data_IF_956378168656
#
_entry.id   IF_956378168656
#
_cell.length_a   1.000
_cell.length_b   1.000
_cell.length_c   1.000
_cell.angle_alpha   90.00
_cell.angle_beta   90.00
_cell.angle_gamma   90.00
#
_symmetry.space_group_name_H-M   'P 1'
#
loop_
_entity.id
_entity.type
_entity.pdbx_description
1 polymer ?
#
# COMPACT_ATOMS: atom_id res chain seq x y z
N UNK A 1 -42.26 -31.50 -38.06
CA UNK A 1 -42.12 -30.20 -37.82
C UNK A 1 -40.66 -30.53 -37.06
N UNK A 2 -39.61 -29.50 -37.96
CA UNK A 2 -37.97 -29.47 -37.03
C UNK A 2 -38.33 -28.77 -36.01
N UNK A 3 -38.10 -28.72 -34.76
CA UNK A 3 -37.75 -27.66 -33.92
C UNK A 3 -36.70 -26.86 -33.92
N UNK A 4 -36.57 -25.84 -34.30
CA UNK A 4 -36.12 -24.70 -34.57
C UNK A 4 -35.20 -23.79 -33.71
N UNK A 5 -34.50 -24.64 -33.24
CA UNK A 5 -33.75 -24.53 -31.92
C UNK A 5 -32.08 -23.74 -31.95
N UNK A 6 -31.64 -23.52 -33.15
CA UNK A 6 -30.45 -23.27 -33.22
C UNK A 6 -30.15 -21.46 -32.20
N UNK A 7 -30.93 -21.51 -31.43
CA UNK A 7 -30.86 -19.96 -31.12
C UNK A 7 -30.39 -19.79 -29.18
N UNK A 8 -30.44 -20.96 -28.72
CA UNK A 8 -30.50 -20.83 -27.50
C UNK A 8 -29.22 -21.63 -26.94
N UNK A 9 -28.55 -20.48 -26.99
CA UNK A 9 -27.56 -20.05 -25.96
C UNK A 9 -26.34 -21.34 -26.55
N UNK A 10 -25.24 -20.86 -27.37
CA UNK A 10 -23.65 -20.31 -27.20
C UNK A 10 -23.18 -21.75 -25.92
N UNK A 11 -23.63 -20.99 -25.00
CA UNK A 11 -23.39 -21.65 -23.47
C UNK A 11 -23.99 -23.05 -23.79
N UNK A 12 -25.20 -23.18 -23.91
CA UNK A 12 -25.56 -24.90 -23.73
C UNK A 12 -24.75 -25.86 -25.25
N UNK A 13 -24.82 -24.99 -26.03
CA UNK A 13 -23.95 -25.62 -26.96
C UNK A 13 -22.38 -25.84 -26.76
N UNK A 14 -21.72 -25.20 -26.08
CA UNK A 14 -20.08 -25.23 -25.18
C UNK A 14 -19.99 -25.92 -24.38
N UNK A 15 -21.30 -26.44 -23.41
CA UNK A 15 -21.20 -27.15 -22.13
C UNK A 15 -21.58 -28.11 -22.54
N UNK A 16 -22.50 -28.88 -23.93
CA UNK A 16 -23.22 -30.21 -24.39
C UNK A 16 -22.07 -30.70 -25.44
N UNK A 17 -21.72 -29.86 -26.22
CA UNK A 17 -20.73 -30.00 -27.41
C UNK A 17 -19.71 -29.40 -27.67
N UNK A 18 -18.78 -29.03 -26.57
CA UNK A 18 -17.32 -28.68 -27.16
C UNK A 18 -16.44 -29.57 -28.18
N UNK A 19 -16.47 -30.46 -28.64
CA UNK A 19 -15.89 -31.29 -29.88
C UNK A 19 -16.31 -30.61 -31.07
N UNK A 20 -17.43 -30.77 -31.15
CA UNK A 20 -18.46 -29.55 -32.79
C UNK A 20 -17.69 -28.10 -33.16
N UNK A 21 -17.57 -27.73 -31.58
CA UNK A 21 -17.06 -25.90 -31.78
C UNK A 21 -15.52 -26.12 -32.09
N UNK A 22 -14.54 -27.48 -31.55
CA UNK A 22 -13.64 -27.46 -31.85
C UNK A 22 -13.30 -28.08 -33.38
N UNK A 23 -13.74 -28.96 -33.95
CA UNK A 23 -13.70 -29.06 -35.33
C UNK A 23 -14.41 -27.84 -36.05
N UNK A 24 -15.44 -27.53 -35.80
CA UNK A 24 -15.74 -25.89 -36.64
C UNK A 24 -14.35 -25.02 -36.65
N UNK A 25 -13.57 -24.93 -35.66
CA UNK A 25 -12.54 -24.05 -35.13
C UNK A 25 -11.52 -24.81 -36.39
N UNK A 26 -11.07 -25.87 -36.24
CA UNK A 26 -9.80 -26.79 -37.25
C UNK A 26 -10.05 -26.85 -38.57
N UNK A 27 -11.35 -26.57 -38.92
CA UNK A 27 -11.98 -26.64 -39.95
C UNK A 27 -12.64 -25.36 -40.86
N UNK A 28 -12.16 -24.57 -40.27
CA UNK A 28 -12.35 -23.01 -40.64
C UNK A 28 -13.53 -22.72 -41.03
N UNK A 29 -14.84 -23.54 -40.36
CA UNK A 29 -16.23 -23.33 -41.21
C UNK A 29 -16.70 -22.16 -40.53
N UNK A 30 -18.05 -21.41 -41.09
CA UNK A 30 -18.77 -20.26 -40.19
C UNK A 30 -18.13 -20.04 -39.25
N UNK A 31 -16.77 -19.74 -39.24
CA UNK A 31 -16.29 -18.96 -37.87
C UNK A 31 -16.99 -17.32 -38.07
N UNK A 32 -17.25 -16.72 -38.99
CA UNK A 32 -18.36 -15.15 -39.37
C UNK A 32 -19.59 -15.64 -38.01
N UNK A 33 -20.13 -16.93 -38.35
CA UNK A 33 -21.31 -16.91 -37.55
C UNK A 33 -21.33 -17.29 -35.71
N UNK A 34 -20.41 -18.26 -35.65
CA UNK A 34 -19.87 -18.31 -34.47
C UNK A 34 -19.16 -16.98 -33.45
N UNK A 35 -18.81 -16.59 -33.97
CA UNK A 35 -18.15 -14.62 -33.34
C UNK A 35 -19.34 -14.13 -32.88
N UNK A 36 -20.22 -14.02 -34.20
CA UNK A 36 -21.70 -13.08 -34.06
C UNK A 36 -22.24 -13.91 -33.25
N UNK A 37 -22.56 -15.14 -32.72
CA UNK A 37 -23.45 -15.64 -31.63
C UNK A 37 -22.66 -15.57 -30.04
N UNK A 38 -21.41 -15.48 -30.21
CA UNK A 38 -20.86 -15.69 -28.72
C UNK A 38 -20.47 -14.08 -28.73
N UNK A 39 -20.82 -13.35 -29.43
CA UNK A 39 -21.02 -11.74 -29.09
C UNK A 39 -21.85 -11.49 -28.76
N UNK A 40 -22.88 -11.70 -29.56
CA UNK A 40 -24.29 -11.32 -29.35
C UNK A 40 -24.98 -12.12 -28.13
N UNK A 41 -24.10 -13.47 -27.59
CA UNK A 41 -24.51 -13.82 -26.01
C UNK A 41 -23.81 -13.35 -24.72
N UNK A 42 -22.81 -12.68 -25.07
CA UNK A 42 -21.92 -11.89 -24.56
C UNK A 42 -22.98 -10.29 -24.06
N UNK A 43 -23.02 -10.09 -24.86
CA UNK A 43 -23.97 -9.32 -25.16
C UNK A 43 -25.22 -8.45 -24.01
N UNK A 44 -25.91 -9.98 -24.87
CA UNK A 44 -27.09 -10.60 -23.81
C UNK A 44 -27.03 -10.44 -22.04
N UNK A 45 -25.41 -11.18 -22.04
CA UNK A 45 -25.47 -11.55 -20.46
C UNK A 45 -24.92 -10.35 -19.88
N UNK A 46 -24.02 -9.37 -20.67
CA UNK A 46 -23.70 -7.72 -20.26
C UNK A 46 -25.16 -6.87 -19.91
N UNK A 47 -26.10 -7.24 -21.04
CA UNK A 47 -27.53 -6.00 -20.72
C UNK A 47 -28.06 -6.63 -19.16
N UNK A 48 -28.69 -7.61 -18.81
CA UNK A 48 -28.98 -8.57 -17.89
C UNK A 48 -28.03 -7.98 -16.62
N UNK A 49 -27.13 -8.10 -16.55
CA UNK A 49 -25.74 -7.69 -15.52
C UNK A 49 -26.07 -6.38 -15.23
N UNK A 50 -26.26 -5.85 -16.40
CA UNK A 50 -26.36 -4.26 -16.22
C UNK A 50 -27.71 -3.54 -15.81
N UNK A 51 -29.29 -4.45 -16.20
CA UNK A 51 -30.20 -4.26 -16.00
C UNK A 51 -30.18 -4.40 -14.05
N UNK A 52 -29.89 -5.49 -13.76
CA UNK A 52 -29.18 -5.99 -12.33
C UNK A 52 -29.01 -4.76 -11.60
N UNK A 53 -27.72 -4.59 -11.68
CA UNK A 53 -27.06 -3.44 -11.28
C UNK A 53 -27.31 -2.26 -11.07
N UNK A 54 -27.96 -1.56 -12.52
CA UNK A 54 -28.72 -0.36 -12.26
C UNK A 54 -29.94 -0.13 -11.46
N UNK A 55 -30.91 -1.11 -11.28
CA UNK A 55 -32.05 -1.83 -10.78
C UNK A 55 -32.18 -1.72 -9.00
N UNK A 56 -31.51 -1.56 -8.55
CA UNK A 56 -30.74 -1.21 -7.31
C UNK A 56 -31.01 0.39 -7.14
N UNK A 57 -30.58 1.15 -8.12
CA UNK A 57 -30.79 2.52 -8.27
C UNK A 57 -31.66 3.04 -8.42
N UNK A 58 -32.82 2.57 -9.73
CA UNK A 58 -33.99 2.96 -10.03
C UNK A 58 -34.16 2.21 -11.71
N UNK A 59 -35.61 1.59 -11.80
CA UNK A 59 -35.88 1.61 -13.00
C UNK A 59 -35.50 2.15 -14.52
N UNK A 60 -35.00 3.70 -14.22
CA UNK A 60 -34.67 3.95 -15.44
C UNK A 60 -33.03 4.13 -15.89
N UNK A 61 -32.54 4.07 -14.49
CA UNK A 61 -30.82 3.39 -14.57
C UNK A 61 -30.53 2.03 -14.77
N UNK A 62 -31.76 1.29 -14.47
CA UNK A 62 -31.28 -0.20 -15.42
C UNK A 62 -31.68 -0.41 -16.93
N UNK A 63 -32.44 0.26 -17.21
CA UNK A 63 -32.86 0.41 -18.69
C UNK A 63 -31.28 1.04 -19.34
N UNK A 64 -30.54 2.35 -18.98
CA UNK A 64 -29.76 2.85 -19.60
C UNK A 64 -27.97 1.97 -18.88
N UNK A 65 -28.25 1.55 -18.16
CA UNK A 65 -27.28 0.45 -17.84
C UNK A 65 -26.76 -0.94 -18.58
N UNK A 66 -28.41 -1.69 -18.44
CA UNK A 66 -28.45 -2.82 -19.91
C UNK A 66 -28.34 -1.93 -21.49
N UNK A 67 -28.37 -0.85 -21.41
CA UNK A 67 -27.57 -0.51 -22.94
C UNK A 67 -26.27 -0.35 -23.02
N UNK A 68 -25.73 0.31 -21.66
CA UNK A 68 -24.65 1.55 -22.33
C UNK A 68 -23.50 0.13 -21.73
N UNK A 69 -23.60 -0.80 -21.36
CA UNK A 69 -22.87 -1.93 -20.70
C UNK A 69 -22.36 -2.54 -22.31
N UNK A 70 -22.87 -3.25 -23.05
CA UNK A 70 -23.34 -4.18 -24.12
C UNK A 70 -22.61 -3.27 -25.13
N UNK A 71 -23.09 -1.62 -24.81
CA UNK A 71 -23.01 -0.97 -26.13
C UNK A 71 -21.60 -0.60 -26.26
N UNK A 72 -20.41 -1.02 -25.31
CA UNK A 72 -19.49 -0.54 -24.57
C UNK A 72 -18.39 -1.81 -25.00
N UNK A 73 -19.11 -3.04 -24.76
CA UNK A 73 -18.45 -4.00 -24.80
C UNK A 73 -18.48 -4.28 -26.50
N UNK A 74 -19.62 -3.58 -27.38
CA UNK A 74 -19.65 -3.88 -28.50
C UNK A 74 -18.73 -2.65 -29.76
N UNK A 75 -18.85 -1.90 -29.07
CA UNK A 75 -17.60 -1.12 -29.92
C UNK A 75 -16.34 -1.22 -29.76
N UNK A 76 -15.94 -2.18 -28.54
CA UNK A 76 -14.43 -2.19 -28.47
C UNK A 76 -13.89 -3.59 -28.61
N UNK A 77 -14.87 -4.72 -28.57
CA UNK A 77 -14.63 -5.81 -29.11
C UNK A 77 -13.79 -6.22 -30.31
N UNK A 78 -14.58 -5.17 -31.18
CA UNK A 78 -13.99 -5.86 -32.94
C UNK A 78 -12.61 -4.71 -33.15
N UNK A 79 -12.04 -3.94 -32.54
CA UNK A 79 -10.91 -3.05 -32.65
C UNK A 79 -10.33 -2.94 -31.32
N UNK A 80 -9.08 -3.94 -32.01
CA UNK A 80 -7.41 -4.72 -31.03
C UNK A 80 -6.77 -3.16 -30.73
N UNK A 81 -6.89 -2.07 -31.86
CA UNK A 81 -6.41 -1.26 -31.71
C UNK A 81 -6.63 -0.38 -30.39
N UNK A 82 -7.98 -0.42 -30.15
CA UNK A 82 -8.75 0.73 -28.90
C UNK A 82 -8.27 0.33 -27.80
N UNK A 83 -8.69 -1.17 -27.62
CA UNK A 83 -8.26 -2.26 -26.50
C UNK A 83 -6.67 -2.22 -25.73
N UNK A 84 -5.84 -2.14 -27.07
CA UNK A 84 -4.14 -1.45 -26.39
C UNK A 84 -4.08 0.04 -26.15
N UNK A 85 -5.00 0.99 -26.71
CA UNK A 85 -4.78 2.04 -26.14
C UNK A 85 -5.54 2.35 -24.72
N UNK A 86 -6.45 1.63 -24.60
CA UNK A 86 -7.38 1.21 -23.22
C UNK A 86 -6.55 1.22 -22.43
N UNK A 87 -5.62 -0.01 -22.45
CA UNK A 87 -5.18 -0.43 -21.31
C UNK A 87 -3.46 0.32 -20.87
N UNK A 88 -3.12 1.09 -21.74
CA UNK A 88 -2.20 1.85 -21.53
C UNK A 88 -2.87 3.17 -20.92
N UNK A 89 -4.11 4.06 -21.27
CA UNK A 89 -4.81 4.35 -20.78
C UNK A 89 -4.68 4.43 -19.09
N UNK A 90 -5.17 3.29 -18.90
CA UNK A 90 -5.83 2.78 -17.48
C UNK A 90 -4.47 2.60 -16.63
N UNK A 91 -3.46 1.81 -17.41
CA UNK A 91 -1.86 1.80 -16.73
C UNK A 91 -1.74 3.10 -16.25
N UNK A 92 -1.68 4.37 -17.25
CA UNK A 92 -0.64 5.46 -17.31
C UNK A 92 -1.62 5.61 -15.75
N UNK A 93 -3.19 6.00 -16.11
CA UNK A 93 -3.87 6.70 -14.90
C UNK A 93 -3.40 6.05 -13.48
N UNK A 94 -3.48 4.74 -13.39
CA UNK A 94 -2.94 3.67 -12.25
C UNK A 94 -1.84 4.55 -11.79
N UNK A 95 -0.64 3.83 -12.57
CA UNK A 95 0.94 4.89 -12.55
C UNK A 95 0.75 6.53 -11.70
N UNK A 96 0.24 7.37 -12.11
CA UNK A 96 -0.46 8.06 -11.60
C UNK A 96 -0.75 8.40 -10.62
N UNK A 97 -1.91 7.38 -10.40
CA UNK A 97 -2.69 7.07 -9.14
C UNK A 97 -1.92 6.87 -7.77
N UNK A 98 -1.41 5.62 -8.30
CA UNK A 98 0.13 4.87 -6.92
C UNK A 98 1.11 5.88 -7.10
N UNK A 99 1.53 6.69 -7.85
CA UNK A 99 2.84 7.29 -7.14
C UNK A 99 2.58 8.73 -6.65
N UNK A 100 0.70 9.33 -6.82
CA UNK A 100 0.78 10.16 -5.83
C UNK A 100 0.01 9.40 -4.52
N UNK A 101 0.03 8.32 -4.47
CA UNK A 101 -0.69 8.02 -3.14
C UNK A 101 0.88 7.70 -2.53
N UNK A 102 1.92 7.05 -3.06
CA UNK A 102 3.71 7.06 -2.76
C UNK A 102 3.95 7.90 -1.75
N UNK A 103 4.21 9.03 -2.57
CA UNK A 103 4.67 10.21 -2.06
C UNK A 103 3.71 10.91 -1.05
N UNK A 104 2.61 10.95 -0.93
CA UNK A 104 1.76 11.38 0.39
C UNK A 104 2.18 10.68 1.32
N UNK A 105 2.41 9.17 0.84
CA UNK A 105 2.35 8.24 2.07
C UNK A 105 3.81 8.48 2.63
N UNK A 106 4.75 8.90 1.99
CA UNK A 106 6.02 9.27 2.21
C UNK A 106 6.22 10.23 2.99
N UNK A 107 5.68 11.49 2.46
CA UNK A 107 5.24 12.97 3.23
C UNK A 107 4.58 12.59 4.86
N UNK A 108 3.77 12.20 5.15
CA UNK A 108 2.87 11.95 6.11
C UNK A 108 3.96 10.97 7.28
N UNK A 109 4.90 9.69 6.89
CA UNK A 109 5.74 9.01 7.60
C UNK A 109 6.63 10.33 7.88
N UNK A 110 7.55 11.64 7.18
CA UNK A 110 8.62 12.28 7.36
C UNK A 110 7.57 13.08 8.45
N UNK A 111 6.59 13.77 8.58
CA UNK A 111 5.78 14.68 9.75
C UNK A 111 5.29 13.90 10.62
N UNK A 112 5.42 12.66 11.01
CA UNK A 112 5.55 11.50 12.18
C UNK A 112 7.47 11.49 12.85
N UNK A 113 7.89 12.15 12.22
CA UNK A 113 9.26 11.72 12.47
C UNK A 113 10.13 10.90 12.53
N UNK A 114 9.81 9.89 11.76
CA UNK A 114 10.42 8.47 11.86
C UNK A 114 12.15 8.70 10.61
N UNK A 115 11.92 9.65 10.16
CA UNK A 115 13.43 9.80 9.45
C UNK A 115 13.50 11.14 9.89
N UNK A 116 13.50 12.00 10.68
CA UNK A 116 14.04 12.82 11.28
C UNK A 116 15.11 12.92 11.89
N UNK A 117 16.53 13.13 11.39
CA UNK A 117 17.77 12.61 12.25
C UNK A 117 17.03 13.01 13.32
N UNK A 118 17.70 12.51 14.23
CA UNK A 118 17.71 12.25 16.06
C UNK A 118 18.35 13.60 15.85
N UNK A 119 17.35 14.27 17.06
CA UNK A 119 18.07 16.03 16.98
C UNK A 119 19.04 15.48 17.75
N UNK A 120 20.45 16.30 16.93
CA UNK A 120 21.75 16.54 18.14
C UNK A 120 21.21 17.14 19.30
N UNK A 121 21.73 16.70 20.55
CA UNK A 121 21.15 17.15 21.66
C UNK A 121 21.59 18.77 21.31
N UNK A 122 20.61 19.54 21.51
CA UNK A 122 21.21 21.05 21.09
C UNK A 122 21.98 21.16 22.69
N UNK A 123 23.41 20.93 22.18
CA UNK A 123 24.37 21.84 23.41
C UNK A 123 23.46 22.55 23.89
N UNK A 124 23.98 22.37 25.65
CA UNK A 124 22.95 23.02 26.43
C UNK A 124 23.67 24.48 26.44
N UNK A 125 22.74 25.59 26.27
CA UNK A 125 22.83 27.00 26.18
C UNK A 125 23.87 27.34 27.16
N UNK A 126 25.27 27.39 26.72
CA UNK A 126 26.91 27.73 27.84
C UNK A 126 25.91 28.84 28.56
N UNK A 127 26.01 28.86 30.02
CA UNK A 127 25.61 30.06 30.81
C UNK A 127 26.70 31.02 30.69
N UNK A 128 26.49 32.15 30.58
CA UNK A 128 27.19 33.08 30.77
C UNK A 128 28.37 33.00 31.63
N UNK A 129 29.85 32.99 32.20
CA UNK A 129 30.50 33.31 33.02
C UNK A 129 30.28 34.20 33.72
N UNK A 130 29.92 34.38 34.99
CA UNK A 130 30.19 35.37 35.88
C UNK A 130 31.42 35.98 35.36
N UNK A 131 31.53 37.52 35.92
CA UNK A 131 32.67 38.41 35.42
C UNK A 131 33.67 37.91 37.15
N UNK A 132 34.78 37.44 37.00
CA UNK A 132 35.69 37.24 37.54
C UNK A 132 35.67 38.88 38.77
N UNK A 133 35.91 38.03 39.93
CA UNK A 133 35.89 39.48 41.53
C UNK A 133 37.81 39.14 41.13
N UNK A 134 38.52 40.31 41.50
CA UNK A 134 39.70 40.40 41.49
C UNK A 134 40.21 40.31 42.80
N UNK A 135 41.21 39.22 42.54
CA UNK A 135 42.07 38.83 43.76
C UNK A 135 42.60 39.67 44.72
N UNK A 136 43.03 39.07 45.63
CA UNK A 136 43.65 39.50 47.01
C UNK A 136 44.10 38.06 47.64
N UNK A 137 45.88 38.24 48.16
CA UNK A 137 46.65 36.80 48.33
C UNK A 137 46.86 36.11 49.33
N UNK A 138 47.58 34.80 48.82
CA UNK A 138 48.06 34.09 49.83
C UNK A 138 48.58 33.72 51.01
N UNK A 139 47.97 32.97 52.02
CA UNK A 139 48.95 32.14 52.46
C UNK A 139 48.05 31.11 53.41
N UNK A 140 48.88 29.84 52.98
CA UNK A 140 50.24 29.20 53.81
C UNK A 140 49.92 27.82 54.03
N UNK A 141 50.32 27.05 53.95
CA UNK A 141 50.82 25.59 54.20
C UNK A 141 49.12 24.73 54.32
N UNK A 142 49.30 23.48 53.88
CA UNK A 142 50.07 22.55 53.82
C UNK A 142 50.22 21.43 53.17
N UNK A 143 50.55 20.07 52.73
CA UNK A 143 50.12 18.74 52.08
C UNK A 143 49.93 17.94 53.09
N UNK A 144 49.35 16.63 52.44
CA UNK A 144 49.67 15.48 52.31
C UNK A 144 49.14 14.28 52.94
N UNK A 145 48.45 12.70 52.36
CA UNK A 145 47.81 12.35 51.50
C UNK A 145 47.30 11.25 51.32
N UNK A 146 46.07 10.93 50.53
CA UNK A 146 46.26 9.16 49.62
C UNK A 146 45.34 8.24 50.82
N UNK A 147 44.48 7.96 50.07
CA UNK A 147 44.31 6.06 49.76
C UNK A 147 43.31 6.03 48.96
N UNK A 148 43.15 5.31 47.63
CA UNK A 148 41.95 4.66 46.95
C UNK A 148 41.56 3.64 47.30
N UNK A 149 40.33 3.65 46.56
CA UNK A 149 39.96 2.04 45.76
C UNK A 149 38.92 0.75 46.50
N UNK A 150 37.85 0.59 46.67
CA UNK A 150 37.55 -0.86 45.80
C UNK A 150 36.01 -0.57 45.19
N UNK A 151 35.70 -1.66 43.91
CA UNK A 151 34.76 -1.62 43.37
C UNK A 151 33.82 -3.59 43.72
N UNK A 152 32.80 -3.90 43.79
CA UNK A 152 32.36 -4.89 43.54
C UNK A 152 30.61 -5.42 43.14
N UNK A 153 30.57 -6.20 41.72
CA UNK A 153 29.43 -6.22 40.98
C UNK A 153 28.15 -6.06 41.24
N UNK A 154 27.44 -6.24 39.95
CA UNK A 154 26.19 -7.39 39.71
C UNK A 154 25.96 -8.38 40.04
N UNK A 155 24.63 -8.85 40.52
CA UNK A 155 24.22 -9.84 40.28
C UNK A 155 22.88 -10.09 39.22
N UNK A 156 22.43 -11.08 38.84
CA UNK A 156 21.56 -11.59 37.60
C UNK A 156 20.53 -12.80 37.87
N UNK A 157 19.13 -12.22 37.34
CA UNK A 157 18.23 -13.31 36.44
C UNK A 157 17.79 -14.13 37.40
N UNK A 158 16.73 -14.75 37.05
CA UNK A 158 15.88 -14.76 35.72
C UNK A 158 13.73 -14.93 36.00
N UNK A 159 13.63 -14.89 34.68
CA UNK A 159 12.12 -14.83 33.96
C UNK A 159 11.29 -15.77 34.97
N UNK A 160 9.91 -15.53 34.83
CA UNK A 160 8.59 -16.48 34.42
C UNK A 160 7.65 -15.80 34.17
N UNK A 161 7.10 -15.66 32.46
CA UNK A 161 5.19 -15.67 32.84
C UNK A 161 4.55 -17.59 32.63
N UNK A 162 3.36 -17.51 33.09
CA UNK A 162 2.46 -17.05 32.12
C UNK A 162 0.90 -16.91 32.39
N UNK A 163 -0.09 -16.35 31.57
CA UNK A 163 -1.63 -16.25 31.75
C UNK A 163 -2.49 -15.43 32.06
N UNK A 164 -3.89 -15.76 31.63
CA UNK A 164 -4.51 -14.13 31.28
C UNK A 164 -5.45 -14.50 32.25
N UNK A 165 -6.14 -13.49 32.74
CA UNK A 165 -7.84 -13.74 33.10
C UNK A 165 -8.25 -12.04 32.60
N UNK A 166 -10.04 -12.15 32.15
CA UNK A 166 -10.08 -11.06 32.20
C UNK A 166 -11.29 -10.58 33.15
N UNK A 167 -11.29 -9.24 32.88
CA UNK A 167 -12.66 -8.12 33.41
C UNK A 167 -12.56 -8.09 35.05
N UNK A 168 -12.89 -6.82 35.11
CA UNK A 168 -13.49 -6.47 36.89
C UNK A 168 -12.98 -5.26 37.13
N UNK A 169 -13.34 -4.14 36.75
CA UNK A 169 -13.21 -2.90 37.53
C UNK A 169 -12.86 -3.07 38.56
N UNK A 170 -12.15 -3.39 39.40
CA UNK A 170 -11.83 -3.20 40.97
C UNK A 170 -11.22 -2.12 41.60
N UNK A 171 -12.40 -1.15 41.66
CA UNK A 171 -12.50 -0.10 42.24
C UNK A 171 -11.48 -0.15 43.98
N UNK A 172 -10.49 0.05 43.68
CA UNK A 172 -9.27 -0.12 45.05
C UNK A 172 -9.33 1.36 45.64
N UNK A 173 -10.75 1.39 46.38
CA UNK A 173 -10.69 2.03 47.60
C UNK A 173 -9.35 2.46 48.12
N UNK A 174 -8.75 3.21 47.83
CA UNK A 174 -7.78 3.51 48.63
C UNK A 174 -7.75 4.07 49.88
N UNK A 175 -7.45 3.86 50.90
CA UNK A 175 -8.38 4.22 52.59
C UNK A 175 -7.46 5.33 52.32
N UNK A 176 -7.46 6.74 52.40
CA UNK A 176 -7.17 7.93 52.84
C UNK A 176 -6.14 7.53 54.07
N UNK A 177 -4.60 7.44 54.33
CA UNK A 177 -4.19 7.32 55.55
C UNK A 177 -5.01 8.25 56.81
N UNK A 178 -4.46 7.28 57.97
CA UNK A 178 -5.12 7.52 59.07
C UNK A 178 -3.82 9.52 59.02
N UNK A 179 -4.66 10.16 60.19
CA UNK A 179 -4.16 11.58 60.50
C UNK A 179 -2.81 11.18 61.22
N UNK A 180 -1.63 11.80 61.61
CA UNK A 180 -0.73 11.55 62.68
C UNK A 180 -1.63 11.97 63.90
N UNK A 181 -1.34 11.39 65.00
CA UNK A 181 -1.34 11.90 66.93
C UNK A 181 -1.23 13.60 66.96
N UNK A 182 -2.02 14.49 67.16
CA UNK A 182 -1.78 15.67 67.03
C UNK A 182 -1.89 16.71 65.89
N UNK A 183 -2.85 16.31 65.06
CA UNK A 183 -3.24 17.34 63.44
C UNK A 183 -4.40 18.35 64.29
N UNK A 184 -4.07 19.55 64.07
CA UNK A 184 -5.07 20.77 64.80
C UNK A 184 -5.55 20.65 62.86
N UNK A 185 -7.00 21.03 62.96
CA UNK A 185 -7.68 21.52 61.84
C UNK A 185 -7.75 22.98 61.61
N UNK A 186 -6.97 23.84 62.25
CA UNK A 186 -6.92 25.27 61.94
C UNK A 186 -5.90 25.57 61.74
N UNK A 187 -4.50 24.45 62.00
CA UNK A 187 -3.45 24.75 61.32
C UNK A 187 -3.59 24.28 60.19
N UNK A 188 -3.29 25.73 59.18
CA UNK A 188 -3.02 25.52 57.96
C UNK A 188 -1.55 25.13 57.66
N UNK A 189 -2.05 23.73 57.60
CA UNK A 189 -0.69 23.13 56.95
C UNK A 189 0.00 23.40 55.74
N UNK A 190 0.85 24.22 55.33
CA UNK A 190 1.39 24.23 54.25
C UNK A 190 2.26 23.00 53.78
N UNK A 191 1.17 22.53 52.85
CA UNK A 191 2.03 20.85 52.61
C UNK A 191 3.05 21.67 51.39
N UNK A 192 4.41 21.28 51.59
CA UNK A 192 5.27 20.84 50.47
C UNK A 192 4.57 20.70 49.00
N UNK A 193 4.15 21.02 47.75
CA UNK A 193 3.96 19.97 46.86
C UNK A 193 4.48 18.68 46.91
N UNK A 194 3.97 17.81 46.41
CA UNK A 194 4.41 16.46 46.45
C UNK A 194 5.45 16.77 45.01
N UNK A 195 6.54 16.34 44.91
CA UNK A 195 7.67 16.21 44.00
C UNK A 195 6.94 15.74 42.51
N UNK A 196 6.56 16.18 41.44
CA UNK A 196 5.76 15.72 40.15
C UNK A 196 6.73 14.68 39.96
N UNK A 197 5.93 13.16 39.93
CA UNK A 197 6.44 12.31 39.11
C UNK A 197 6.90 12.50 37.83
N UNK A 198 8.01 12.24 37.58
CA UNK A 198 7.83 12.47 36.04
C UNK A 198 7.70 11.77 35.34
N UNK A 199 6.29 12.07 34.56
CA UNK A 199 5.67 11.05 33.55
C UNK A 199 6.48 10.67 32.73
N UNK A 200 6.48 8.89 32.72
CA UNK A 200 7.40 8.46 31.70
C UNK A 200 6.68 8.64 30.41
N UNK A 201 7.45 9.44 29.58
CA UNK A 201 7.12 9.55 28.14
C UNK A 201 6.32 7.98 27.58
N UNK A 202 5.20 8.20 26.98
CA UNK A 202 4.66 7.03 26.48
C UNK A 202 5.88 6.24 25.11
N UNK A 203 6.30 4.89 25.30
CA UNK A 203 7.25 3.92 24.99
C UNK A 203 6.63 4.10 22.95
N UNK A 204 7.06 5.11 22.16
CA UNK A 204 6.30 5.24 21.26
C UNK A 204 7.05 3.84 20.05
N UNK A 205 5.74 2.78 20.24
CA UNK A 205 6.29 1.87 19.19
C UNK A 205 6.39 1.92 17.83
N UNK A 206 8.18 1.83 17.73
CA UNK A 206 8.83 1.88 16.39
C UNK A 206 7.67 1.59 15.10
N UNK A 207 6.57 1.65 14.79
CA UNK A 207 5.86 1.36 13.46
C UNK A 207 7.17 1.01 12.24
N UNK A 208 6.81 -0.49 11.74
CA UNK A 208 7.86 -1.10 11.52
C UNK A 208 8.07 -0.07 10.12
N UNK A 209 9.28 -0.07 8.91
CA UNK A 209 8.77 0.97 7.73
C UNK A 209 8.15 0.17 6.52
N UNK A 210 6.88 0.37 6.73
CA UNK A 210 5.95 -0.97 5.80
C UNK A 210 5.92 0.33 4.28
N UNK A 211 7.10 1.07 3.52
CA UNK A 211 7.34 1.57 2.85
C UNK A 211 8.09 1.07 2.00
N UNK A 212 9.56 0.67 1.71
CA UNK A 212 10.15 0.33 1.05
C UNK A 212 10.12 -1.05 0.09
N UNK A 213 9.48 -2.34 0.39
CA UNK A 213 9.39 -3.41 -0.15
C UNK A 213 7.94 -3.50 -0.97
N UNK A 214 6.93 -2.49 -0.40
CA UNK A 214 5.92 -2.01 -1.57
C UNK A 214 5.95 -1.32 -2.52
N UNK A 215 6.52 -0.11 -2.32
CA UNK A 215 7.58 0.18 -3.49
C UNK A 215 8.37 -0.45 -4.53
N UNK A 216 9.05 -1.24 -3.97
CA UNK A 216 9.60 -2.60 -5.20
C UNK A 216 8.97 -3.12 -5.82
N UNK A 217 8.06 -3.74 -4.87
CA UNK A 217 6.75 -4.88 -5.73
C UNK A 217 6.27 -3.72 -6.75
N UNK A 218 5.74 -2.76 -6.36
CA UNK A 218 4.38 -1.77 -7.02
C UNK A 218 5.47 -1.56 -8.39
N UNK A 219 6.76 -0.77 -8.34
CA UNK A 219 7.61 -0.64 -9.24
C UNK A 219 8.08 -1.74 -10.38
N UNK A 220 8.19 -3.00 -9.68
CA UNK A 220 8.32 -4.14 -10.12
C UNK A 220 7.53 -4.31 -10.77
N UNK A 221 6.37 -4.59 -10.52
CA UNK A 221 5.09 -5.12 -10.97
C UNK A 221 4.78 -4.19 -12.50
N UNK A 222 4.54 -3.04 -12.36
CA UNK A 222 4.58 -1.57 -13.22
C UNK A 222 5.64 -1.64 -14.47
N UNK A 223 6.56 -2.27 -14.46
CA UNK A 223 7.42 -2.04 -14.74
C UNK A 223 7.36 -3.21 -15.93
N UNK A 224 7.09 -4.52 -15.24
CA UNK A 224 7.14 -5.96 -16.44
C UNK A 224 5.38 -5.47 -16.89
N UNK A 225 4.42 -5.38 -16.46
CA UNK A 225 3.07 -4.70 -17.21
C UNK A 225 3.57 -3.73 -18.27
N UNK A 226 4.43 -2.91 -18.15
CA UNK A 226 4.49 -1.73 -18.89
C UNK A 226 5.20 -1.66 -19.78
N UNK A 227 6.32 -2.86 -19.62
CA UNK A 227 7.13 -3.37 -20.84
C UNK A 227 6.41 -3.80 -21.41
N UNK A 228 5.61 -4.79 -21.46
CA UNK A 228 4.92 -5.72 -22.40
C UNK A 228 3.68 -4.57 -23.25
N UNK A 229 3.38 -4.23 -22.64
CA UNK A 229 2.35 -2.88 -23.27
C UNK A 229 3.43 -1.88 -24.30
N UNK A 230 4.31 -1.84 -23.84
CA UNK A 230 5.50 -1.03 -24.43
C UNK A 230 6.09 -1.33 -25.78
N UNK A 231 6.18 -2.84 -25.58
CA UNK A 231 6.09 -3.32 -27.00
C UNK A 231 5.33 -3.89 -27.79
N UNK A 232 4.08 -4.00 -27.14
CA UNK A 232 2.59 -4.29 -27.94
C UNK A 232 2.26 -3.05 -28.35
N UNK A 233 2.78 -1.67 -28.27
CA UNK A 233 2.62 -0.72 -28.88
C UNK A 233 3.65 -0.39 -29.97
N UNK A 234 4.73 -0.71 -29.85
CA UNK A 234 5.91 -0.24 -30.42
C UNK A 234 5.63 1.07 -31.17
N UNK A 235 6.03 2.33 -30.45
CA UNK A 235 5.28 3.66 -30.99
C UNK A 235 6.59 3.81 -31.72
N UNK A 236 6.44 4.03 -33.50
CA UNK A 236 7.11 3.90 -34.29
C UNK A 236 7.09 5.23 -34.92
N UNK A 237 7.94 6.00 -34.90
CA UNK A 237 7.39 7.50 -35.26
C UNK A 237 8.44 7.29 -37.19
N UNK A 238 7.68 7.10 -38.09
CA UNK A 238 8.20 7.27 -39.22
C UNK A 238 9.08 7.01 -39.90
N UNK A 239 9.75 5.69 -40.47
CA UNK A 239 10.85 5.78 -41.71
C UNK A 239 10.53 6.60 -42.85
N UNK A 240 11.56 7.24 -43.17
CA UNK A 240 11.71 7.53 -44.81
C UNK A 240 11.57 6.59 -45.52
N UNK A 241 10.41 6.24 -46.08
CA UNK A 241 10.02 5.10 -47.29
C UNK A 241 9.30 4.21 -46.59
N UNK A 242 8.54 3.84 -45.36
CA UNK A 242 7.50 3.35 -45.04
C UNK A 242 6.15 3.98 -45.01
N UNK A 243 4.95 3.56 -45.13
CA UNK A 243 3.81 4.00 -44.83
C UNK A 243 3.77 4.44 -43.12
N UNK A 244 2.67 5.12 -43.23
CA UNK A 244 2.51 5.91 -41.50
C UNK A 244 1.76 4.74 -40.72
N UNK A 245 2.39 3.69 -40.13
CA UNK A 245 1.54 2.90 -39.24
C UNK A 245 1.85 2.95 -37.96
N UNK A 246 1.01 3.33 -36.75
CA UNK A 246 1.11 3.66 -35.45
C UNK A 246 0.89 2.06 -34.64
N UNK A 247 0.45 1.10 -35.49
CA UNK A 247 0.45 -0.42 -35.35
C UNK A 247 1.26 -1.36 -35.90
N UNK A 248 2.07 -2.04 -35.18
CA UNK A 248 2.45 -3.49 -36.95
C UNK A 248 2.37 -4.34 -35.90
N UNK A 249 1.67 -5.29 -37.00
CA UNK A 249 1.43 -6.97 -36.76
C UNK A 249 2.82 -7.59 -35.90
N UNK A 250 2.26 -8.35 -34.70
CA UNK A 250 3.74 -8.90 -34.29
C UNK A 250 3.70 -10.31 -34.64
N UNK A 251 4.80 -10.97 -33.90
CA UNK A 251 5.32 -12.43 -33.73
C UNK A 251 5.91 -12.45 -32.70
N UNK A 252 5.51 -13.08 -31.56
CA UNK A 252 5.86 -12.82 -30.05
C UNK A 252 5.93 -12.10 -29.06
N UNK A 253 6.24 -12.34 -27.64
CA UNK A 253 6.05 -11.46 -26.74
C UNK A 253 7.97 -10.88 -26.37
N UNK A 254 7.54 -9.71 -25.82
CA UNK A 254 8.76 -9.28 -25.27
C UNK A 254 10.24 -9.99 -24.58
N UNK A 255 9.45 -10.82 -23.86
CA UNK A 255 10.46 -11.76 -23.14
C UNK A 255 10.48 -13.03 -23.56
N UNK A 256 10.32 -13.33 -24.43
CA UNK A 256 10.68 -14.64 -24.91
C UNK A 256 11.98 -14.18 -26.29
N UNK A 257 11.95 -12.89 -26.70
CA UNK A 257 12.80 -12.10 -27.88
C UNK A 257 14.24 -12.01 -27.07
N UNK A 258 13.78 -11.67 -25.32
CA UNK A 258 14.89 -11.29 -24.92
C UNK A 258 15.58 -12.55 -24.97
N UNK A 259 14.73 -13.45 -23.96
CA UNK A 259 15.15 -14.79 -23.99
C UNK A 259 15.73 -15.64 -24.98
N UNK A 260 15.49 -15.66 -26.21
CA UNK A 260 16.23 -16.31 -27.35
C UNK A 260 17.41 -15.10 -27.97
N UNK A 261 17.61 -13.85 -27.75
CA UNK A 261 18.48 -12.93 -28.07
C UNK A 261 20.02 -13.14 -26.69
N UNK A 262 19.20 -13.73 -25.67
CA UNK A 262 20.44 -14.18 -24.76
C UNK A 262 20.63 -15.22 -24.60
N UNK A 263 19.87 -16.48 -25.36
CA UNK A 263 20.22 -18.02 -25.45
C UNK A 263 21.47 -18.21 -26.42
N UNK A 264 20.84 -17.20 -27.96
CA UNK A 264 21.41 -16.71 -29.47
C UNK A 264 23.11 -16.49 -29.22
N UNK A 265 23.45 -15.72 -27.46
CA UNK A 265 24.87 -15.04 -27.18
C UNK A 265 26.00 -16.21 -26.69
N UNK A 266 25.12 -17.30 -25.99
CA UNK A 266 25.57 -18.09 -25.22
C UNK A 266 25.99 -19.53 -26.39
#
# INVERSE_FOLDING_TARGET
>A
MSANGSGLLVIERILRDRQSIWQQIVDERELGQLTTHMLASSAIALALYGAVLGAFHSALMALTSAVKLPLLFLITAPNYGFFKLLNVAILTLSALVGLRFLTGGMQVLNEHGLLAPAAVPAAAPAVPAAPAAPATPVAAAEAVPVTPISAVPATAVPAAAPAAVNGGASSTVVSAPLPPPGWDPRARSVYPPAPLRPQRPPVREAQRPASMTLLYIWILLFGFVGTQLAWTLRPFFGSPGQEFALFRSIEGNFYAEILRTIANLF
#
